data_IF_506424991967
#
_entry.id   IF_506424991967
#
_cell.length_a   1.000
_cell.length_b   1.000
_cell.length_c   1.000
_cell.angle_alpha   90.00
_cell.angle_beta   90.00
_cell.angle_gamma   90.00
#
_symmetry.space_group_name_H-M   'P 1'
#
loop_
_entity.id
_entity.type
_entity.pdbx_description
1 polymer ?
#
# COMPACT_ATOMS: atom_id res chain seq x y z
N UNK A 1 2.52 -17.44 51.41
CA UNK A 1 3.56 -17.24 52.02
C UNK A 1 3.52 -15.64 50.49
N UNK A 2 3.83 -14.75 50.64
CA UNK A 2 3.89 -13.57 50.05
C UNK A 2 5.81 -12.86 50.05
N UNK A 3 6.53 -13.21 49.03
CA UNK A 3 8.11 -12.45 48.82
C UNK A 3 7.82 -11.60 48.62
N UNK A 4 9.01 -10.58 49.70
CA UNK A 4 8.98 -9.21 50.00
C UNK A 4 9.46 -8.86 48.54
N UNK A 5 9.00 -7.85 47.95
CA UNK A 5 9.93 -6.95 46.94
C UNK A 5 11.19 -6.30 47.16
N UNK A 6 12.08 -6.81 46.06
CA UNK A 6 13.27 -6.30 46.32
C UNK A 6 13.60 -5.38 44.76
N UNK A 7 14.63 -4.38 46.03
CA UNK A 7 15.04 -3.14 44.48
C UNK A 7 16.17 -4.00 43.54
N UNK A 8 15.97 -3.58 41.98
CA UNK A 8 16.91 -4.53 41.02
C UNK A 8 18.03 -3.49 41.72
N UNK A 9 19.38 -4.33 41.74
CA UNK A 9 20.67 -3.78 41.77
C UNK A 9 21.81 -4.32 40.31
N UNK A 10 20.90 -4.74 39.47
CA UNK A 10 21.50 -5.01 38.23
C UNK A 10 22.01 -3.39 37.47
N UNK A 11 22.10 -3.76 35.96
CA UNK A 11 22.51 -2.44 35.37
C UNK A 11 21.40 -1.41 35.17
N UNK A 12 21.09 -1.11 35.33
CA UNK A 12 20.26 0.46 35.09
C UNK A 12 20.53 0.66 33.59
N UNK A 13 21.03 0.43 32.95
CA UNK A 13 21.47 1.08 31.47
C UNK A 13 19.66 0.98 30.77
N UNK A 14 19.21 -0.36 30.67
CA UNK A 14 18.03 -0.33 30.18
C UNK A 14 16.76 0.73 30.10
N UNK A 15 16.76 0.76 31.26
CA UNK A 15 16.00 2.09 32.47
C UNK A 15 16.70 3.30 32.06
N UNK A 16 17.83 3.81 31.77
CA UNK A 16 17.92 5.40 31.36
C UNK A 16 17.71 5.11 29.84
N UNK A 17 18.18 4.33 28.74
CA UNK A 17 17.97 4.16 27.63
C UNK A 17 16.11 4.40 27.06
N UNK A 18 15.26 3.58 27.83
CA UNK A 18 13.82 3.92 28.14
C UNK A 18 13.50 5.91 28.16
N UNK A 19 13.94 5.43 29.23
CA UNK A 19 13.81 7.42 29.67
C UNK A 19 13.85 8.35 28.93
N UNK A 20 15.54 8.20 28.07
CA UNK A 20 16.01 8.96 26.75
C UNK A 20 15.33 8.99 25.54
N UNK A 21 14.42 7.41 25.37
CA UNK A 21 13.62 7.32 23.88
C UNK A 21 12.34 7.59 24.32
N UNK A 22 11.85 7.66 25.51
CA UNK A 22 10.47 8.22 26.23
C UNK A 22 10.69 9.56 26.04
N UNK A 23 11.87 10.51 26.45
CA UNK A 23 11.77 12.12 26.39
C UNK A 23 12.07 12.37 24.68
N UNK A 24 13.05 11.36 23.88
CA UNK A 24 13.09 11.86 22.31
C UNK A 24 11.69 11.67 21.73
N UNK A 25 10.75 10.92 21.91
CA UNK A 25 9.11 10.52 21.74
C UNK A 25 8.76 11.73 22.07
N UNK A 26 8.49 12.09 22.82
CA UNK A 26 7.66 13.16 23.76
C UNK A 26 7.92 14.44 23.00
N UNK A 27 9.37 14.41 22.64
CA UNK A 27 10.00 15.89 22.59
C UNK A 27 9.10 15.85 20.55
N UNK A 28 9.60 14.84 20.05
CA UNK A 28 8.83 14.77 18.76
C UNK A 28 7.15 14.71 18.40
N UNK A 29 6.65 14.14 19.60
CA UNK A 29 5.36 14.58 19.46
C UNK A 29 4.66 16.34 20.04
N UNK A 30 5.41 16.56 20.69
CA UNK A 30 5.41 17.88 20.53
C UNK A 30 5.91 18.90 20.03
N UNK A 31 6.98 18.57 18.91
CA UNK A 31 7.31 19.78 17.71
C UNK A 31 6.45 19.18 16.53
N UNK A 32 6.08 18.12 16.29
CA UNK A 32 5.56 17.22 15.31
C UNK A 32 4.56 18.51 15.19
N UNK A 33 4.04 19.23 14.01
CA UNK A 33 2.83 19.40 13.39
C UNK A 33 2.03 18.81 12.33
N UNK A 34 0.92 17.80 12.71
CA UNK A 34 0.32 17.67 11.50
C UNK A 34 -0.26 18.78 11.13
N UNK A 35 0.15 19.36 9.73
CA UNK A 35 -0.88 20.37 9.43
C UNK A 35 -2.58 20.51 9.46
N UNK A 36 -3.33 21.20 8.63
CA UNK A 36 -4.41 21.03 8.50
C UNK A 36 -4.29 19.68 7.73
N UNK A 37 -5.55 18.88 8.02
CA UNK A 37 -6.23 17.47 7.25
C UNK A 37 -6.89 18.23 6.06
N UNK A 38 -5.91 18.67 5.04
CA UNK A 38 -6.63 18.79 3.71
C UNK A 38 -7.47 17.54 3.12
N UNK A 39 -8.69 18.15 2.40
CA UNK A 39 -9.55 17.39 2.27
C UNK A 39 -8.70 16.75 0.44
N UNK A 40 -9.18 16.06 0.09
CA UNK A 40 -9.02 15.53 -1.76
C UNK A 40 -8.75 16.93 -2.00
N UNK A 41 -7.98 16.66 -3.22
CA UNK A 41 -7.61 18.39 -4.14
C UNK A 41 -9.49 17.94 -4.69
N UNK A 42 -9.92 19.48 -5.36
CA UNK A 42 -11.31 19.40 -6.13
C UNK A 42 -10.91 18.80 -7.85
N UNK A 43 -11.75 17.90 -7.92
CA UNK A 43 -11.44 17.20 -8.83
C UNK A 43 -12.36 15.75 -9.07
N UNK A 44 -11.95 15.25 -10.26
CA UNK A 44 -12.69 14.42 -10.66
C UNK A 44 -11.83 13.04 -10.50
N UNK A 45 -12.54 12.12 -9.21
CA UNK A 45 -11.52 11.11 -9.06
C UNK A 45 -11.77 10.30 -10.45
N UNK A 46 -12.43 9.79 -10.90
CA UNK A 46 -12.50 8.59 -12.50
C UNK A 46 -11.56 9.57 -13.76
N UNK A 47 -11.81 10.85 -13.71
CA UNK A 47 -10.60 11.10 -14.65
C UNK A 47 -9.26 11.00 -13.93
N UNK A 48 -9.06 11.01 -12.60
CA UNK A 48 -7.51 11.37 -12.42
C UNK A 48 -6.98 9.62 -12.06
N UNK A 49 -8.13 8.41 -11.83
CA UNK A 49 -7.51 6.94 -12.57
C UNK A 49 -7.28 7.08 -13.52
N UNK A 50 -8.15 7.49 -14.38
CA UNK A 50 -8.03 7.64 -16.09
C UNK A 50 -6.21 8.07 -16.47
N UNK A 51 -5.91 8.99 -15.79
CA UNK A 51 -4.92 9.40 -15.94
C UNK A 51 -3.86 8.41 -15.35
N UNK A 52 -3.84 8.25 -14.14
CA UNK A 52 -2.66 6.85 -13.46
C UNK A 52 -2.99 6.15 -14.65
N UNK A 53 -3.74 5.22 -15.42
CA UNK A 53 -4.15 4.19 -16.11
C UNK A 53 -2.79 4.21 -16.79
N UNK A 54 -2.73 5.34 -17.65
CA UNK A 54 -2.11 6.13 -18.97
C UNK A 54 -0.63 6.35 -18.28
N UNK A 55 -0.26 6.57 -16.78
CA UNK A 55 1.11 7.44 -16.85
C UNK A 55 1.09 8.84 -16.74
N UNK A 56 -0.08 9.55 -17.15
CA UNK A 56 -0.17 10.97 -17.90
C UNK A 56 -0.47 12.15 -16.53
N UNK A 57 0.68 13.21 -16.06
CA UNK A 57 0.69 13.95 -15.10
C UNK A 57 -0.53 14.69 -15.40
N UNK A 58 -1.52 14.51 -14.93
CA UNK A 58 -2.93 15.77 -15.55
C UNK A 58 -4.06 15.05 -13.81
N UNK A 59 -3.49 14.10 -13.29
CA UNK A 59 -4.78 14.18 -12.55
C UNK A 59 -4.60 15.39 -11.47
N UNK A 60 -6.24 15.39 -10.43
CA UNK A 60 -5.89 16.56 -9.40
C UNK A 60 -5.74 15.77 -7.62
N UNK A 61 -5.42 14.43 -8.15
CA UNK A 61 -5.18 13.14 -6.61
C UNK A 61 -4.13 13.34 -7.54
N UNK A 62 -2.67 13.01 -6.64
CA UNK A 62 -1.77 12.04 -6.43
C UNK A 62 -2.02 11.28 -6.19
N UNK A 63 -1.50 10.41 -7.01
CA UNK A 63 -1.41 8.66 -7.70
C UNK A 63 -0.08 8.31 -8.30
N UNK A 64 0.27 7.05 -8.08
CA UNK A 64 1.13 6.34 -9.04
C UNK A 64 0.77 5.48 -10.15
N UNK A 65 1.44 5.65 -11.01
CA UNK A 65 1.14 5.32 -12.29
C UNK A 65 0.80 3.65 -12.72
N UNK A 66 0.01 3.09 -12.96
CA UNK A 66 -0.85 1.94 -13.95
C UNK A 66 -0.16 1.03 -14.46
N UNK A 67 0.66 2.23 -15.73
CA UNK A 67 0.46 1.54 -16.89
C UNK A 67 1.36 0.30 -17.09
N UNK A 68 2.24 -0.31 -16.44
CA UNK A 68 2.08 -1.71 -16.21
C UNK A 68 1.59 -2.79 -16.10
N UNK A 69 0.62 -2.01 -15.20
CA UNK A 69 -0.49 -3.23 -14.98
C UNK A 69 -2.11 -3.08 -15.86
N UNK A 70 -2.01 -1.64 -16.56
CA UNK A 70 -2.72 -1.90 -17.77
C UNK A 70 -2.71 -2.67 -18.57
N UNK A 71 -1.44 -2.51 -19.14
CA UNK A 71 -0.64 -3.92 -19.87
C UNK A 71 -1.04 -5.12 -19.98
N UNK A 72 -0.49 -5.54 -18.74
CA UNK A 72 -0.38 -7.12 -18.19
C UNK A 72 -2.04 -7.51 -18.31
N UNK A 73 -2.64 -6.45 -17.90
CA UNK A 73 -3.94 -7.23 -17.83
C UNK A 73 -4.59 -7.17 -19.19
N UNK A 74 -4.41 -6.05 -20.10
CA UNK A 74 -4.47 -6.65 -21.15
C UNK A 74 -4.15 -8.00 -21.85
N UNK A 75 -2.82 -8.12 -22.01
CA UNK A 75 -2.18 -9.96 -22.39
C UNK A 75 -2.98 -11.03 -21.50
N UNK A 76 -3.34 -10.20 -20.40
CA UNK A 76 -3.66 -11.94 -19.88
C UNK A 76 -5.09 -12.01 -19.92
N UNK A 77 -6.35 -10.70 -20.26
CA UNK A 77 -7.77 -10.67 -20.80
C UNK A 77 -7.40 -11.45 -22.60
N UNK A 78 -6.40 -10.81 -23.03
CA UNK A 78 -6.21 -11.79 -24.39
C UNK A 78 -6.13 -13.48 -24.24
N UNK A 79 -4.80 -13.77 -23.66
CA UNK A 79 -4.37 -15.33 -23.40
C UNK A 79 -5.86 -15.80 -22.97
N UNK A 80 -6.31 -15.11 -21.87
CA UNK A 80 -7.53 -15.76 -21.37
C UNK A 80 -8.95 -16.07 -22.36
N UNK A 81 -9.04 -14.90 -23.55
CA UNK A 81 -9.81 -14.94 -24.10
C UNK A 81 -9.22 -16.32 -25.27
N UNK A 82 -8.13 -16.34 -25.87
CA UNK A 82 -7.52 -17.23 -26.75
C UNK A 82 -7.90 -18.25 -26.02
N UNK A 83 -7.60 -18.45 -24.82
CA UNK A 83 -7.61 -19.83 -24.31
C UNK A 83 -9.10 -20.74 -23.90
N UNK A 84 -9.80 -19.58 -23.98
CA UNK A 84 -11.79 -19.72 -23.31
C UNK A 84 -11.63 -20.23 -24.82
N UNK A 85 -11.49 -19.68 -25.96
CA UNK A 85 -12.14 -19.87 -27.54
C UNK A 85 -11.20 -21.09 -27.71
N UNK A 86 -9.79 -21.57 -27.40
CA UNK A 86 -9.22 -22.94 -28.33
C UNK A 86 -10.21 -24.36 -27.45
N UNK A 87 -10.45 -24.00 -25.74
CA UNK A 87 -11.25 -24.56 -25.27
C UNK A 87 -12.42 -25.43 -25.63
N UNK A 88 -13.42 -24.02 -26.17
CA UNK A 88 -14.65 -24.13 -26.61
C UNK A 88 -14.54 -24.89 -28.14
N UNK A 89 -13.33 -25.02 -28.71
CA UNK A 89 -13.56 -25.51 -30.01
C UNK A 89 -13.67 -26.94 -29.51
N UNK A 90 -14.81 -27.84 -30.20
CA UNK A 90 -14.84 -28.94 -30.41
C UNK A 90 -14.03 -29.95 -31.52
N UNK A 91 -13.63 -30.55 -31.87
CA UNK A 91 -13.02 -31.31 -32.77
C UNK A 91 -14.02 -32.18 -33.63
N UNK A 92 -14.08 -31.32 -34.85
CA UNK A 92 -15.03 -32.41 -35.47
C UNK A 92 -14.22 -33.64 -36.44
N UNK A 93 -12.93 -34.15 -35.59
CA UNK A 93 -12.16 -34.89 -36.81
C UNK A 93 -12.83 -36.58 -35.92
N UNK A 94 -13.75 -36.98 -37.03
CA UNK A 94 -14.27 -37.86 -36.85
C UNK A 94 -15.51 -38.64 -37.78
N UNK A 95 -15.48 -37.45 -38.82
CA UNK A 95 -16.94 -37.51 -40.56
C UNK A 95 -15.65 -37.43 -41.55
N UNK A 96 -14.70 -38.78 -41.85
CA UNK A 96 -14.72 -39.22 -43.09
C UNK A 96 -13.65 -39.93 -43.08
#
# INVERSE_FOLDING_TARGET
MTTRPRLYDGSKLGGLLAVGLFGFLTAVFLTSGFGTADGFADGSVTRSIGYAMFNLDAGAVASEGFLVAFIAIAVVLDAALDGAVMLAKRDEEGES
#
